data_IF_423501454311
#
_entry.id   IF_423501454311
#
_cell.length_a   1.000
_cell.length_b   1.000
_cell.length_c   1.000
_cell.angle_alpha   90.00
_cell.angle_beta   90.00
_cell.angle_gamma   90.00
#
_symmetry.space_group_name_H-M   'P 1'
#
loop_
_entity.id
_entity.type
_entity.pdbx_description
1 polymer ?
#
# COMPACT_ATOMS: atom_id res chain seq x y z
N UNK A 1 23.92 -1.89 -20.90
CA UNK A 1 22.01 -1.46 -20.98
C UNK A 1 22.03 -1.11 -22.01
N UNK A 2 20.64 -1.86 -23.17
CA UNK A 2 20.75 -1.01 -23.87
C UNK A 2 19.69 0.52 -23.91
N UNK A 3 20.69 1.45 -24.33
CA UNK A 3 19.72 3.29 -24.22
C UNK A 3 19.56 3.07 -25.66
N UNK A 4 17.89 3.47 -25.38
CA UNK A 4 17.82 3.73 -26.83
C UNK A 4 18.04 5.55 -27.16
N UNK A 5 18.37 5.89 -28.20
CA UNK A 5 19.26 7.27 -29.08
C UNK A 5 17.96 7.47 -30.15
N UNK A 6 17.92 8.56 -30.28
CA UNK A 6 16.63 9.19 -30.97
C UNK A 6 17.80 9.18 -32.71
N UNK A 7 17.29 8.99 -33.71
CA UNK A 7 18.26 8.30 -34.38
C UNK A 7 18.70 9.70 -35.31
N UNK A 8 18.11 10.83 -35.21
CA UNK A 8 18.06 12.03 -35.64
C UNK A 8 18.61 12.92 -34.54
N UNK A 9 18.91 12.92 -33.73
CA UNK A 9 19.70 14.13 -32.76
C UNK A 9 20.37 13.58 -31.74
N UNK A 10 20.50 11.94 -31.58
CA UNK A 10 21.22 11.42 -30.95
C UNK A 10 20.54 11.50 -29.17
N UNK A 11 19.52 12.66 -29.19
CA UNK A 11 19.29 12.41 -27.45
C UNK A 11 18.46 11.69 -27.07
N UNK A 12 18.76 11.34 -25.54
CA UNK A 12 18.21 9.89 -25.09
C UNK A 12 16.74 9.63 -25.09
N UNK A 13 16.11 8.35 -25.06
CA UNK A 13 14.67 8.09 -25.28
C UNK A 13 14.34 7.03 -24.18
N UNK A 14 13.17 7.18 -23.41
CA UNK A 14 12.63 5.84 -22.88
C UNK A 14 11.87 5.41 -23.85
N UNK A 15 11.97 3.64 -23.37
CA UNK A 15 11.16 3.08 -24.18
C UNK A 15 9.83 3.20 -23.75
N UNK A 16 8.79 3.03 -25.39
CA UNK A 16 7.60 3.70 -25.72
C UNK A 16 6.85 5.18 -25.93
N UNK A 17 8.08 5.79 -25.54
CA UNK A 17 7.96 7.04 -26.54
C UNK A 17 7.79 7.16 -27.90
N UNK A 18 6.80 8.02 -28.16
CA UNK A 18 6.34 8.52 -29.48
C UNK A 18 6.58 8.94 -30.35
N UNK A 19 7.70 10.40 -29.37
CA UNK A 19 8.02 11.43 -30.12
C UNK A 19 9.40 11.55 -29.49
N UNK A 20 10.29 11.98 -29.93
CA UNK A 20 11.74 12.84 -29.11
C UNK A 20 11.68 13.57 -28.62
N UNK A 21 12.03 14.08 -27.17
CA UNK A 21 11.99 15.31 -26.47
C UNK A 21 12.45 16.24 -27.06
N UNK A 22 14.00 15.96 -27.65
CA UNK A 22 14.90 16.89 -28.17
C UNK A 22 14.87 17.54 -29.02
N UNK A 23 14.30 16.81 -30.30
CA UNK A 23 13.80 17.50 -31.87
C UNK A 23 12.69 17.12 -32.14
N UNK A 24 11.48 16.92 -31.72
CA UNK A 24 10.23 16.77 -31.77
C UNK A 24 9.78 15.62 -33.00
N UNK A 25 10.65 14.84 -33.35
CA UNK A 25 10.66 13.64 -34.20
C UNK A 25 9.82 12.63 -33.87
N UNK A 26 8.60 12.21 -35.03
CA UNK A 26 8.06 11.03 -34.69
C UNK A 26 8.70 9.76 -34.37
N UNK A 27 8.54 8.86 -33.97
CA UNK A 27 9.27 7.55 -33.78
C UNK A 27 8.42 6.06 -34.34
N UNK A 28 7.02 6.77 -34.97
CA UNK A 28 5.98 6.31 -35.28
C UNK A 28 6.55 6.92 -36.73
N UNK A 29 7.26 6.19 -37.54
CA UNK A 29 7.41 5.98 -39.68
C UNK A 29 6.89 4.47 -39.55
N UNK A 30 6.62 5.31 -40.77
CA UNK A 30 6.27 3.95 -42.00
C UNK A 30 7.33 3.48 -42.68
N UNK A 31 7.77 1.96 -43.38
CA UNK A 31 8.43 1.75 -43.70
C UNK A 31 8.84 2.20 -45.03
N UNK A 32 9.98 2.51 -46.11
CA UNK A 32 9.56 3.00 -47.29
C UNK A 32 9.62 1.50 -48.37
N UNK A 33 8.56 1.82 -49.40
CA UNK A 33 8.45 1.16 -50.24
C UNK A 33 9.58 0.11 -50.50
N UNK A 34 9.55 -1.00 -50.33
CA UNK A 34 10.33 -2.18 -51.05
C UNK A 34 11.96 -1.85 -50.35
N UNK A 35 11.82 -1.50 -48.81
CA UNK A 35 13.38 -1.51 -48.11
C UNK A 35 13.49 -2.33 -47.76
N UNK A 36 12.83 -3.29 -47.40
CA UNK A 36 13.16 -4.61 -46.67
C UNK A 36 13.16 -4.37 -44.99
N UNK A 37 13.06 -2.84 -45.12
CA UNK A 37 13.12 -2.23 -43.15
C UNK A 37 12.15 -3.39 -42.16
N UNK A 38 12.86 -4.12 -40.84
CA UNK A 38 12.25 -4.51 -40.13
C UNK A 38 11.09 -3.69 -39.23
N UNK A 39 9.59 -4.18 -39.44
CA UNK A 39 8.95 -4.06 -39.03
C UNK A 39 8.25 -4.43 -37.97
N UNK A 40 7.16 -3.71 -37.24
CA UNK A 40 7.29 -4.22 -35.73
C UNK A 40 6.28 -5.55 -36.11
N UNK A 41 5.90 -6.50 -35.39
CA UNK A 41 5.22 -8.10 -35.70
C UNK A 41 3.46 -8.07 -35.39
N UNK A 42 3.55 -6.93 -34.17
CA UNK A 42 1.96 -6.33 -34.24
C UNK A 42 1.32 -5.37 -34.71
N UNK A 43 2.11 -4.13 -35.24
CA UNK A 43 1.58 -3.59 -36.32
C UNK A 43 2.84 -2.90 -37.22
N UNK A 44 2.53 -4.12 -38.78
CA UNK A 44 3.08 -3.58 -39.31
C UNK A 44 3.61 -2.53 -40.40
N UNK A 45 2.75 -1.77 -40.19
CA UNK A 45 2.67 -0.52 -40.63
C UNK A 45 3.89 0.73 -40.15
N UNK A 46 4.92 0.34 -39.14
CA UNK A 46 5.56 0.71 -38.30
C UNK A 46 7.29 0.25 -38.02
N UNK A 47 8.14 0.80 -38.39
CA UNK A 47 9.49 0.32 -38.36
C UNK A 47 9.63 0.10 -37.07
N UNK A 48 10.47 -0.75 -37.17
CA UNK A 48 11.07 -1.31 -35.99
C UNK A 48 11.67 -0.49 -35.00
N UNK A 49 12.40 0.07 -33.64
CA UNK A 49 12.80 0.84 -33.46
C UNK A 49 13.83 -0.11 -32.72
N UNK A 50 13.55 -1.45 -32.22
CA UNK A 50 14.29 -2.48 -31.49
C UNK A 50 14.11 -3.78 -31.79
N UNK A 51 14.44 -4.57 -31.32
CA UNK A 51 14.37 -6.35 -31.38
C UNK A 51 13.91 -6.55 -30.28
N UNK A 52 13.43 -7.12 -29.39
CA UNK A 52 12.72 -7.42 -27.59
C UNK A 52 13.91 -8.79 -27.76
N UNK A 53 14.78 -8.47 -26.79
CA UNK A 53 15.69 -8.95 -26.27
C UNK A 53 15.29 -10.06 -25.47
N UNK A 54 14.43 -10.64 -25.19
CA UNK A 54 13.74 -11.95 -24.91
C UNK A 54 13.49 -12.99 -25.83
N UNK A 55 12.74 -12.17 -27.10
CA UNK A 55 11.71 -13.37 -28.04
C UNK A 55 12.61 -12.93 -29.47
N UNK A 56 13.45 -11.80 -29.07
CA UNK A 56 13.87 -11.78 -30.99
C UNK A 56 12.71 -10.91 -31.74
N UNK A 57 11.23 -10.31 -31.57
CA UNK A 57 10.66 -10.14 -32.25
C UNK A 57 10.82 -8.71 -32.09
N UNK A 58 10.38 -8.01 -33.50
CA UNK A 58 10.64 -6.41 -33.74
C UNK A 58 9.43 -5.60 -32.92
N UNK A 59 9.84 -4.17 -32.22
CA UNK A 59 8.86 -3.79 -31.92
C UNK A 59 9.12 -2.21 -32.42
N UNK A 60 7.86 -1.37 -31.98
CA UNK A 60 7.67 -0.25 -32.98
C UNK A 60 7.59 0.62 -31.92
N UNK A 61 7.86 2.05 -31.98
CA UNK A 61 7.97 2.53 -30.34
C UNK A 61 6.49 2.76 -29.93
N UNK A 62 5.34 2.23 -30.36
CA UNK A 62 4.41 2.15 -29.13
C UNK A 62 4.16 0.64 -28.51
N UNK A 63 5.02 -0.32 -29.37
CA UNK A 63 5.36 -1.72 -28.56
C UNK A 63 6.10 -1.54 -27.90
N UNK A 64 7.35 -0.81 -27.80
CA UNK A 64 8.49 -1.24 -26.82
C UNK A 64 8.21 -1.17 -25.34
N UNK A 65 8.83 -1.60 -24.25
CA UNK A 65 8.19 -1.52 -23.07
C UNK A 65 10.09 -2.22 -22.79
N UNK A 66 10.02 -1.46 -20.85
CA UNK A 66 11.86 -1.65 -20.63
C UNK A 66 10.77 -2.65 -19.16
N UNK A 67 11.51 -3.07 -19.47
CA UNK A 67 11.76 -4.78 -18.50
C UNK A 67 12.61 -4.74 -17.16
N UNK A 68 12.33 -5.12 -15.84
CA UNK A 68 12.76 -5.04 -15.11
C UNK A 68 14.44 -5.08 -14.91
N UNK A 69 14.99 -5.67 -15.67
CA UNK A 69 16.00 -5.68 -15.47
C UNK A 69 16.91 -4.22 -16.52
N UNK A 70 16.17 -3.72 -16.96
CA UNK A 70 16.36 -2.57 -17.76
C UNK A 70 17.03 -3.03 -19.05
N UNK A 71 16.08 -4.24 -19.62
CA UNK A 71 16.25 -5.14 -21.30
C UNK A 71 14.63 -4.16 -21.55
N UNK A 72 15.57 -4.26 -23.00
CA UNK A 72 14.13 -3.48 -24.08
C UNK A 72 13.37 -4.97 -24.61
N UNK A 73 12.07 -4.76 -24.55
CA UNK A 73 10.96 -5.75 -24.65
C UNK A 73 9.95 -5.05 -25.16
N UNK A 74 9.26 -6.05 -25.73
CA UNK A 74 8.28 -6.25 -27.02
C UNK A 74 6.61 -5.89 -25.76
N UNK A 75 5.87 -5.55 -26.33
CA UNK A 75 4.57 -5.38 -25.09
C UNK A 75 4.00 -7.18 -24.20
N UNK A 76 4.06 -7.98 -25.59
CA UNK A 76 3.94 -9.01 -24.74
C UNK A 76 4.38 -9.73 -24.07
N UNK A 77 6.02 -9.91 -24.83
CA UNK A 77 6.92 -10.22 -23.60
C UNK A 77 6.91 -9.53 -22.35
N UNK A 78 6.73 -8.53 -22.29
CA UNK A 78 6.43 -7.44 -20.82
C UNK A 78 5.15 -7.82 -20.47
N UNK A 79 4.19 -8.12 -20.57
CA UNK A 79 2.97 -8.91 -20.43
C UNK A 79 3.34 -10.18 -19.91
N UNK A 80 4.04 -10.94 -20.39
CA UNK A 80 4.73 -12.59 -19.75
C UNK A 80 5.57 -11.97 -18.58
N UNK A 81 6.25 -10.24 -18.30
CA UNK A 81 7.31 -10.62 -17.11
C UNK A 81 6.49 -10.79 -15.73
N UNK A 82 7.00 -12.11 -15.07
CA UNK A 82 6.39 -11.79 -13.82
C UNK A 82 6.48 -10.90 -13.00
N UNK A 83 5.04 -9.89 -12.83
CA UNK A 83 5.85 -8.65 -11.61
C UNK A 83 6.54 -9.80 -10.63
N UNK A 84 7.77 -8.61 -9.95
CA UNK A 84 8.32 -9.23 -9.22
C UNK A 84 7.42 -9.78 -8.02
N UNK A 85 7.90 -11.24 -7.67
CA UNK A 85 7.07 -11.65 -6.24
C UNK A 85 7.72 -10.87 -4.87
N UNK A 86 6.92 -10.33 -4.10
CA UNK A 86 7.07 -9.52 -3.02
C UNK A 86 7.58 -10.82 -2.16
N UNK A 87 8.80 -10.64 -1.22
CA UNK A 87 9.19 -11.55 -0.01
C UNK A 87 7.75 -12.72 0.51
N UNK A 88 6.71 -11.46 0.45
CA UNK A 88 5.26 -11.70 0.96
C UNK A 88 4.65 -13.03 0.39
N UNK A 89 4.66 -12.63 -0.92
CA UNK A 89 4.16 -13.72 -1.91
C UNK A 89 5.09 -15.27 -1.72
N UNK A 90 6.34 -15.22 -1.50
CA UNK A 90 7.40 -16.15 -1.65
C UNK A 90 7.57 -16.75 -0.50
N UNK A 91 6.57 -16.53 0.88
CA UNK A 91 6.54 -16.81 1.91
C UNK A 91 6.64 -18.41 2.15
N UNK A 92 6.03 -19.38 1.24
CA UNK A 92 6.08 -20.43 1.69
C UNK A 92 7.43 -21.15 1.65
N UNK A 93 8.27 -20.37 0.88
CA UNK A 93 10.19 -20.75 0.85
C UNK A 93 10.75 -19.98 1.71
N UNK A 94 9.98 -18.63 1.98
CA UNK A 94 11.18 -17.98 2.70
C UNK A 94 10.95 -18.08 4.00
N UNK A 95 10.01 -18.31 4.41
CA UNK A 95 9.07 -18.34 6.08
C UNK A 95 8.51 -17.56 6.48
N UNK A 96 7.07 -17.44 7.40
CA UNK A 96 6.18 -16.65 7.40
C UNK A 96 7.19 -15.59 8.35
N UNK A 97 7.58 -15.36 9.20
CA UNK A 97 8.46 -14.12 9.83
C UNK A 97 9.60 -13.05 8.81
N UNK A 98 10.33 -13.66 8.13
CA UNK A 98 11.47 -13.49 7.05
C UNK A 98 10.63 -12.66 5.89
N UNK A 99 9.37 -13.73 5.42
CA UNK A 99 8.97 -12.76 4.46
C UNK A 99 7.91 -11.72 4.65
N UNK A 100 7.28 -11.95 5.81
CA UNK A 100 6.94 -10.75 6.33
C UNK A 100 7.87 -9.29 6.64
N UNK A 101 8.71 -9.59 7.67
CA UNK A 101 10.06 -8.50 7.72
C UNK A 101 10.47 -7.87 6.68
N UNK A 102 10.86 -8.64 5.59
CA UNK A 102 11.30 -7.81 4.22
C UNK A 102 10.34 -7.52 3.62
N UNK A 103 9.22 -7.78 3.72
CA UNK A 103 7.97 -6.70 3.01
C UNK A 103 7.72 -5.89 3.25
N UNK A 104 7.59 -5.68 4.39
CA UNK A 104 7.85 -4.37 5.75
C UNK A 104 8.80 -3.54 5.29
N UNK A 105 9.83 -4.17 5.62
CA UNK A 105 10.97 -3.18 5.52
C UNK A 105 11.09 -2.29 4.31
N UNK A 106 10.67 -3.26 2.96
CA UNK A 106 10.93 -2.74 1.94
C UNK A 106 10.07 -1.69 1.29
N UNK A 107 8.65 -2.05 1.73
CA UNK A 107 7.48 -1.28 1.50
C UNK A 107 7.57 0.69 2.43
N UNK A 108 8.26 0.25 3.47
CA UNK A 108 8.51 1.15 4.60
C UNK A 108 9.65 1.75 3.37
N UNK A 109 10.31 1.53 3.77
CA UNK A 109 11.64 2.50 2.82
C UNK A 109 11.69 2.85 1.28
N UNK A 110 11.29 1.89 0.43
CA UNK A 110 11.11 2.28 -0.43
C UNK A 110 9.88 1.38 -1.54
N UNK A 111 8.93 2.42 -0.98
CA UNK A 111 7.57 2.68 -1.64
C UNK A 111 7.33 2.45 -2.81
N UNK A 112 7.81 3.57 -3.47
CA UNK A 112 7.65 3.51 -5.11
C UNK A 112 8.38 2.55 -5.91
N UNK A 113 9.77 1.84 -5.80
CA UNK A 113 10.12 0.76 -6.39
C UNK A 113 9.56 -0.13 -6.33
N UNK A 114 9.02 -0.25 -4.95
CA UNK A 114 8.70 -1.74 -4.69
C UNK A 114 7.44 -1.95 -5.30
N UNK A 115 6.39 -0.75 -4.90
CA UNK A 115 5.31 -0.90 -5.73
C UNK A 115 5.41 -0.70 -7.25
N UNK A 116 6.37 -0.10 -7.80
CA UNK A 116 6.05 -0.11 -9.47
C UNK A 116 6.72 -1.12 -10.05
N UNK A 117 7.28 -2.18 -8.77
CA UNK A 117 8.30 -3.83 -9.91
C UNK A 117 7.33 -5.09 -9.00
N UNK A 118 6.39 -4.73 -8.45
CA UNK A 118 5.53 -5.77 -7.65
C UNK A 118 4.32 -6.44 -8.36
N UNK A 119 3.46 -7.89 -8.32
CA UNK A 119 2.12 -7.80 -8.66
C UNK A 119 1.51 -6.78 -8.05
N UNK A 120 0.38 -6.62 -9.60
CA UNK A 120 -0.77 -5.66 -9.01
C UNK A 120 -1.77 -6.47 -8.13
N UNK A 121 -2.00 -7.55 -8.30
CA UNK A 121 -3.04 -8.60 -7.45
C UNK A 121 -2.49 -9.85 -6.45
N UNK A 122 -3.39 -9.94 -5.52
CA UNK A 122 -2.90 -11.13 -5.33
C UNK A 122 -4.70 -11.29 -4.22
N UNK A 123 -4.39 -13.03 -3.75
CA UNK A 123 -5.73 -13.41 -3.77
C UNK A 123 -5.97 -12.34 -1.93
N UNK A 124 -7.39 -12.46 -2.04
CA UNK A 124 -7.69 -11.55 -1.12
C UNK A 124 -7.19 -12.32 0.13
N UNK A 125 -7.47 -13.14 0.44
CA UNK A 125 -6.88 -14.12 1.88
C UNK A 125 -5.15 -13.43 2.13
N UNK A 126 -4.26 -13.62 0.69
CA UNK A 126 -3.16 -13.21 1.57
C UNK A 126 -2.72 -11.83 1.50
N UNK A 127 -3.57 -11.21 1.05
CA UNK A 127 -3.54 -9.32 1.66
C UNK A 127 -4.21 -9.18 2.74
N UNK A 128 -5.33 -9.75 3.78
CA UNK A 128 -5.65 -9.56 4.67
C UNK A 128 -4.97 -10.06 5.77
N UNK A 129 -4.33 -11.52 5.52
CA UNK A 129 -3.70 -11.81 6.37
C UNK A 129 -2.28 -10.91 6.43
N UNK A 130 -1.54 -10.51 5.82
CA UNK A 130 -0.46 -9.23 5.90
C UNK A 130 -1.17 -8.42 6.75
N UNK A 131 -2.06 -8.18 6.12
CA UNK A 131 -3.29 -6.47 7.21
C UNK A 131 -3.34 -7.23 8.41
N UNK A 132 -3.57 -8.51 9.10
CA UNK A 132 -4.10 -8.59 9.79
C UNK A 132 -2.47 -9.21 10.99
N UNK A 133 -1.70 -9.28 10.17
CA UNK A 133 -0.18 -9.93 10.77
C UNK A 133 0.58 -8.04 11.13
N UNK A 134 0.37 -7.54 10.01
CA UNK A 134 0.62 -6.13 10.22
C UNK A 134 -0.12 -4.82 11.54
N UNK A 135 -0.92 -5.21 11.54
CA UNK A 135 -2.00 -5.30 12.56
C UNK A 135 -1.49 -5.57 14.08
N UNK A 136 -1.69 -6.60 14.09
CA UNK A 136 -0.91 -7.70 15.30
C UNK A 136 0.22 -6.70 16.48
N UNK A 137 1.06 -6.80 15.05
CA UNK A 137 2.58 -6.35 15.61
C UNK A 137 2.68 -5.28 15.90
N UNK A 138 1.57 -4.21 14.94
CA UNK A 138 1.49 -2.20 15.13
C UNK A 138 1.20 -2.25 16.59
N UNK A 139 -0.47 -2.96 17.40
CA UNK A 139 -0.40 -2.84 18.52
C UNK A 139 -0.09 -3.28 19.13
N UNK A 140 0.81 -4.47 19.33
CA UNK A 140 1.35 -5.48 20.03
C UNK A 140 1.73 -4.79 21.59
N UNK A 141 3.00 -3.69 21.27
CA UNK A 141 3.65 -2.98 21.99
C UNK A 141 2.87 -2.33 22.83
N UNK A 142 1.99 -1.22 21.94
CA UNK A 142 0.86 -0.16 22.78
C UNK A 142 0.11 -1.39 23.90
N UNK A 143 -0.64 -2.39 23.01
CA UNK A 143 -1.42 -3.54 24.66
C UNK A 143 -0.40 -3.82 25.45
N UNK A 144 0.56 -4.37 25.38
CA UNK A 144 1.75 -5.09 26.21
C UNK A 144 1.87 -3.84 26.95
N UNK A 145 2.46 -2.77 26.88
CA UNK A 145 2.80 -1.67 27.81
C UNK A 145 1.90 -0.94 28.44
N UNK A 146 0.66 -1.11 28.21
CA UNK A 146 -0.81 -0.65 28.99
C UNK A 146 -1.14 -1.97 29.55
N UNK A 147 -0.93 -2.83 29.66
CA UNK A 147 -1.22 -4.12 30.83
C UNK A 147 -0.37 -3.88 31.73
N UNK A 148 0.88 -3.93 31.06
CA UNK A 148 2.40 -3.52 32.57
C UNK A 148 1.91 -2.41 33.32
N UNK A 149 1.63 -1.16 32.55
CA UNK A 149 1.10 -0.09 33.40
C UNK A 149 0.29 -0.51 34.36
N UNK A 150 -0.89 -1.20 33.65
CA UNK A 150 -2.01 -1.15 34.90
C UNK A 150 -2.00 -2.26 36.10
N UNK A 151 -1.24 -3.04 35.56
CA UNK A 151 -0.53 -4.42 36.84
C UNK A 151 0.46 -3.70 37.76
N UNK A 152 1.21 -2.88 37.31
CA UNK A 152 2.10 -2.21 38.06
C UNK A 152 1.77 -0.99 38.72
N UNK A 153 0.87 -0.45 38.96
CA UNK A 153 -0.28 1.33 39.02
C UNK A 153 -0.72 0.46 40.38
N UNK A 154 -0.12 1.55 41.14
CA UNK A 154 -0.89 0.82 42.87
C UNK A 154 -1.93 1.75 42.86
N UNK A 155 -2.72 1.19 42.01
CA UNK A 155 -4.66 1.46 42.22
C UNK A 155 -4.73 2.18 43.55
N UNK A 156 -4.64 1.03 44.41
CA UNK A 156 -4.79 1.35 45.77
C UNK A 156 -4.69 2.42 46.63
N UNK A 157 -3.97 3.55 46.13
CA UNK A 157 -3.55 5.04 46.29
C UNK A 157 -4.38 5.92 46.10
N UNK A 158 -5.07 5.70 44.83
CA UNK A 158 -6.44 6.30 44.46
C UNK A 158 -7.54 6.69 45.45
N UNK A 159 -7.62 7.54 46.01
CA UNK A 159 -9.43 7.74 46.87
C UNK A 159 -10.36 7.57 46.24
N UNK A 160 -10.50 6.57 46.49
CA UNK A 160 -11.87 5.57 45.81
C UNK A 160 -13.20 6.68 45.94
N UNK A 161 -13.61 7.12 44.71
CA UNK A 161 -14.56 7.98 44.42
C UNK A 161 -16.06 7.61 44.88
N UNK A 162 -16.42 7.70 46.03
CA UNK A 162 -17.67 7.61 46.44
C UNK A 162 -18.67 6.63 46.22
N UNK A 163 -17.87 5.50 45.82
CA UNK A 163 -18.88 4.03 45.39
C UNK A 163 -18.43 3.31 46.64
N UNK A 164 -19.37 2.43 47.29
CA UNK A 164 -19.50 1.25 48.36
C UNK A 164 -18.66 0.14 47.62
N UNK A 165 -18.38 0.37 46.70
CA UNK A 165 -17.79 -1.24 45.43
C UNK A 165 -16.39 -0.73 46.08
N UNK A 166 -15.96 -1.66 47.07
CA UNK A 166 -14.25 -1.74 46.72
C UNK A 166 -13.91 -2.78 46.08
N UNK A 167 -13.55 -1.81 45.37
CA UNK A 167 -12.53 -2.75 43.78
C UNK A 167 -11.66 -3.71 43.94
N UNK A 168 -11.96 -4.65 43.88
CA UNK A 168 -11.29 -6.00 44.60
C UNK A 168 -9.47 -6.07 43.44
N UNK A 169 -8.24 -5.83 43.71
CA UNK A 169 -6.96 -5.51 42.86
C UNK A 169 -6.93 -6.48 42.50
N UNK A 170 -7.42 -8.65 42.47
CA UNK A 170 -7.00 -9.41 41.91
C UNK A 170 -8.03 -9.24 40.43
N UNK A 171 -9.13 -8.75 40.89
CA UNK A 171 -10.21 -8.66 40.00
C UNK A 171 -9.75 -7.60 38.88
N UNK A 172 -9.29 -6.43 39.00
CA UNK A 172 -8.67 -5.54 38.14
C UNK A 172 -7.59 -6.17 37.57
N UNK A 173 -6.72 -6.58 38.63
CA UNK A 173 -5.30 -7.26 37.71
C UNK A 173 -6.10 -8.38 36.46
N UNK A 174 -6.79 -9.39 36.67
CA UNK A 174 -7.40 -10.54 36.39
C UNK A 174 -7.90 -9.58 35.02
N UNK A 175 -8.70 -8.90 35.37
CA UNK A 175 -9.71 -7.56 34.10
C UNK A 175 -8.75 -7.37 33.17
N UNK A 176 -7.35 -6.87 33.25
CA UNK A 176 -6.39 -6.31 32.45
C UNK A 176 -5.33 -7.55 31.35
N UNK A 177 -5.46 -8.62 32.47
CA UNK A 177 -5.01 -9.46 31.30
C UNK A 177 -5.89 -10.48 30.21
N UNK A 178 -6.94 -10.68 30.76
CA UNK A 178 -8.03 -10.90 29.47
C UNK A 178 -8.29 -9.61 28.85
N UNK A 179 -8.62 -8.49 29.14
CA UNK A 179 -8.73 -7.89 27.62
C UNK A 179 -7.77 -7.65 27.04
N UNK A 180 -6.05 -7.75 27.50
CA UNK A 180 -5.23 -7.89 26.99
C UNK A 180 -4.99 -8.99 25.87
N UNK A 181 -5.40 -10.23 26.39
CA UNK A 181 -5.52 -11.23 25.53
C UNK A 181 -7.08 -11.25 24.52
N UNK A 182 -7.82 -10.62 24.96
CA UNK A 182 -9.03 -10.55 24.10
C UNK A 182 -8.67 -9.85 23.38
N UNK A 183 -7.95 -8.20 23.42
CA UNK A 183 -7.77 -7.32 22.44
C UNK A 183 -6.35 -7.54 21.85
N UNK A 184 -5.77 -8.89 21.89
CA UNK A 184 -4.78 -9.21 20.71
C UNK A 184 -5.40 -9.91 19.81
N UNK A 185 -6.47 -10.62 20.20
CA UNK A 185 -7.02 -11.63 19.12
C UNK A 185 -8.18 -10.49 18.05
N UNK A 186 -8.95 -10.15 18.82
CA UNK A 186 -9.66 -9.50 18.74
C UNK A 186 -9.39 -8.19 17.50
N UNK A 187 -8.66 -7.56 18.09
CA UNK A 187 -8.13 -6.40 17.19
C UNK A 187 -7.42 -6.85 15.84
N UNK A 188 -6.44 -7.42 15.72
CA UNK A 188 -5.96 -8.02 14.55
C UNK A 188 -7.32 -8.33 13.62
N UNK A 189 -8.54 -8.78 13.68
CA UNK A 189 -9.63 -9.86 12.92
C UNK A 189 -10.11 -8.50 12.82
N UNK A 190 -10.80 -7.62 13.65
CA UNK A 190 -11.49 -6.47 13.40
C UNK A 190 -10.64 -5.44 12.35
N UNK A 191 -9.66 -5.33 12.43
CA UNK A 191 -8.60 -4.80 11.30
C UNK A 191 -8.35 -5.03 10.23
N UNK A 192 -8.47 -6.75 9.68
CA UNK A 192 -8.95 -7.49 8.73
C UNK A 192 -10.31 -7.00 7.82
N UNK A 193 -11.03 -6.95 9.04
CA UNK A 193 -12.42 -6.54 8.64
C UNK A 193 -12.70 -4.98 7.90
N UNK A 194 -12.10 -4.01 9.20
CA UNK A 194 -12.38 -2.46 8.65
C UNK A 194 -11.13 -2.49 7.41
N UNK A 195 -9.81 -2.79 6.82
CA UNK A 195 -9.02 -2.79 5.81
C UNK A 195 -9.99 -3.54 4.56
N UNK A 196 -11.20 -4.29 4.85
CA UNK A 196 -11.56 -4.50 3.77
C UNK A 196 -12.50 -3.25 3.26
N UNK A 197 -13.34 -2.87 4.60
CA UNK A 197 -14.44 -1.85 4.19
C UNK A 197 -13.69 -0.26 3.60
N UNK A 198 -12.49 0.07 4.16
CA UNK A 198 -11.48 1.09 3.66
C UNK A 198 -11.33 0.91 2.28
N UNK A 199 -10.50 0.17 1.88
CA UNK A 199 -10.32 -0.76 0.58
C UNK A 199 -11.08 -0.87 -0.36
N UNK A 200 -12.23 -1.01 -0.09
CA UNK A 200 -13.90 -0.73 -0.97
C UNK A 200 -14.24 0.45 -0.91
N UNK A 201 -14.25 1.59 -0.23
CA UNK A 201 -14.26 2.98 -0.41
C UNK A 201 -13.14 3.62 -0.62
N UNK A 202 -12.10 3.63 -0.85
CA UNK A 202 -10.69 4.14 -1.31
C UNK A 202 -10.99 3.39 -3.08
N UNK A 203 -11.42 2.02 -3.08
CA UNK A 203 -11.56 1.80 -4.59
C UNK A 203 -12.82 2.21 -5.23
N UNK A 204 -13.51 2.91 -4.64
CA UNK A 204 -14.88 3.27 -5.04
C UNK A 204 -14.48 4.72 -5.88
N UNK A 205 -13.67 5.53 -4.70
CA UNK A 205 -13.49 6.71 -5.24
C UNK A 205 -12.23 6.78 -6.35
N UNK A 206 -11.13 5.96 -6.24
CA UNK A 206 -10.40 5.56 -7.35
C UNK A 206 -10.99 5.01 -8.52
N UNK A 207 -12.31 4.68 -8.24
CA UNK A 207 -13.02 4.72 -9.95
C UNK A 207 -13.39 5.50 -10.54
N UNK A 208 -14.36 6.31 -9.31
CA UNK A 208 -14.68 7.45 -9.84
C UNK A 208 -13.70 8.36 -10.86
N UNK A 209 -12.34 8.51 -9.66
CA UNK A 209 -11.65 9.62 -10.58
C UNK A 209 -10.64 8.78 -12.09
N UNK A 210 -11.53 7.39 -12.08
CA UNK A 210 -10.94 6.79 -14.02
C UNK A 210 -9.59 6.19 -13.49
N UNK A 211 -9.91 5.20 -12.41
CA UNK A 211 -8.72 4.39 -12.30
C UNK A 211 -8.92 3.22 -12.75
N UNK A 212 -7.78 2.54 -13.75
CA UNK A 212 -7.93 1.53 -14.05
C UNK A 212 -7.71 -0.04 -12.73
N UNK A 213 -7.93 -0.32 -12.67
CA UNK A 213 -7.60 -1.86 -11.78
C UNK A 213 -8.93 -2.78 -11.01
N UNK A 214 -8.54 -3.70 -10.46
CA UNK A 214 -9.20 -4.41 -9.59
C UNK A 214 -9.75 -3.86 -8.43
N UNK A 215 -10.68 -4.14 -7.52
CA UNK A 215 -10.99 -4.46 -6.38
C UNK A 215 -9.56 -4.88 -5.13
N UNK A 216 -9.26 -6.16 -6.12
CA UNK A 216 -8.07 -7.16 -5.62
C UNK A 216 -6.54 -5.89 -4.88
N UNK A 217 -6.86 -5.12 -6.56
CA UNK A 217 -5.31 -4.66 -6.86
C UNK A 217 -5.59 -3.05 -5.96
N UNK A 218 -6.67 -2.67 -5.14
CA UNK A 218 -6.49 -1.73 -4.24
C UNK A 218 -6.53 -2.16 -2.72
N UNK A 219 -6.60 -3.14 -2.58
CA UNK A 219 -6.93 -4.12 -1.58
C UNK A 219 -5.71 -4.50 -1.17
N UNK A 220 -4.14 -4.78 -1.90
CA UNK A 220 -3.78 -5.27 -2.03
C UNK A 220 -2.96 -3.79 -1.51
N UNK A 221 -2.67 -3.18 -2.35
CA UNK A 221 -2.12 -2.05 -1.71
C UNK A 221 -2.23 -1.12 -0.29
N UNK A 222 -3.77 -1.16 -0.01
CA UNK A 222 -4.12 -0.80 1.02
C UNK A 222 -3.24 -1.86 2.20
N UNK A 223 -3.32 -3.43 2.18
CA UNK A 223 -2.92 -3.97 2.79
C UNK A 223 -1.48 -3.83 3.20
N UNK A 224 -0.72 -3.50 2.05
CA UNK A 224 0.80 -3.59 1.79
C UNK A 224 1.18 -2.23 2.39
N UNK A 225 0.53 -1.22 2.90
CA UNK A 225 0.30 0.12 3.26
C UNK A 225 0.59 0.01 4.81
N UNK A 226 -0.09 -0.77 5.24
CA UNK A 226 0.00 -1.28 6.58
C UNK A 226 1.27 -1.87 7.40
N UNK A 227 1.96 -2.18 6.12
CA UNK A 227 3.62 -2.88 6.36
C UNK A 227 4.37 -1.83 7.48
N UNK A 228 3.95 -0.57 7.34
CA UNK A 228 4.66 0.13 8.12
C UNK A 228 4.62 0.16 9.55
N UNK A 229 3.34 -0.56 10.50
CA UNK A 229 3.37 -0.68 11.36
C UNK A 229 3.91 -1.95 12.17
N UNK A 230 5.06 -2.09 11.35
CA UNK A 230 6.31 -3.48 11.44
C UNK A 230 7.00 -2.35 12.68
N UNK A 231 7.03 -0.60 12.58
CA UNK A 231 7.92 -0.08 13.18
C UNK A 231 7.33 0.40 14.57
N UNK A 232 6.04 -0.18 14.58
CA UNK A 232 4.90 0.13 15.97
C UNK A 232 5.50 -1.12 17.04
N UNK A 233 6.70 -1.96 16.81
CA UNK A 233 7.22 -2.65 17.80
C UNK A 233 8.06 -1.47 18.68
N UNK A 234 8.57 -0.68 18.21
CA UNK A 234 9.22 0.56 19.12
C UNK A 234 7.82 1.21 19.99
N UNK A 235 8.06 1.18 20.89
CA UNK A 235 6.70 1.94 22.14
C UNK A 235 7.03 3.74 21.88
N UNK A 236 5.27 3.97 22.01
CA UNK A 236 5.25 5.07 21.60
C UNK A 236 5.70 6.38 20.20
N UNK A 237 6.32 4.97 19.12
CA UNK A 237 6.22 5.49 17.94
C UNK A 237 4.67 5.33 16.95
N UNK A 238 4.30 4.01 17.07
CA UNK A 238 3.44 3.31 16.46
C UNK A 238 2.18 3.91 16.30
N UNK A 239 1.20 5.03 17.38
CA UNK A 239 -0.04 5.41 17.56
C UNK A 239 0.17 6.49 16.53
N UNK A 240 0.97 7.44 16.75
CA UNK A 240 1.19 8.85 16.27
C UNK A 240 1.59 9.28 15.14
N UNK A 241 2.82 8.57 14.41
CA UNK A 241 3.50 9.02 13.43
C UNK A 241 3.30 7.65 12.02
N UNK A 242 3.18 6.41 12.45
CA UNK A 242 3.07 5.26 11.42
C UNK A 242 1.86 5.40 10.36
N UNK A 243 0.46 6.18 11.42
CA UNK A 243 -0.34 6.10 10.30
C UNK A 243 0.01 7.36 8.96
N UNK A 244 0.31 8.50 9.80
CA UNK A 244 0.63 9.32 8.38
C UNK A 244 2.18 8.57 7.21
N UNK A 245 2.31 8.01 7.49
CA UNK A 245 3.44 7.40 7.17
C UNK A 245 2.85 6.11 6.06
N UNK A 246 1.98 5.32 7.06
CA UNK A 246 1.29 4.39 5.78
C UNK A 246 0.29 5.10 4.76
N UNK A 247 -0.10 6.17 5.32
CA UNK A 247 -0.89 7.20 4.23
C UNK A 247 -0.12 7.46 2.67
N UNK A 248 1.25 7.66 3.52
CA UNK A 248 2.05 8.26 2.02
C UNK A 248 2.60 6.87 1.18
N UNK A 249 2.66 6.16 2.03
CA UNK A 249 3.11 4.83 1.26
C UNK A 249 1.51 3.84 0.37
N UNK A 250 0.59 4.31 0.94
CA UNK A 250 -0.79 4.28 0.60
C UNK A 250 -1.07 4.90 -0.56
N UNK A 251 -0.92 6.29 -0.66
CA UNK A 251 -0.64 7.42 -2.02
C UNK A 251 0.13 6.42 -3.44
N UNK A 252 1.47 6.04 -2.39
CA UNK A 252 2.36 5.61 -3.36
C UNK A 252 1.87 4.35 -4.37
N UNK A 253 1.31 3.40 -3.18
CA UNK A 253 0.75 1.84 -3.38
C UNK A 253 -0.42 2.74 -4.90
N UNK A 254 -1.48 3.04 -4.60
CA UNK A 254 -2.54 3.54 -5.54
C UNK A 254 -1.93 4.28 -6.89
N UNK A 255 -0.89 4.92 -6.45
CA UNK A 255 -0.51 5.56 -8.00
C UNK A 255 0.51 4.39 -9.15
N UNK A 256 0.90 3.63 -7.92
CA UNK A 256 2.23 2.93 -8.87
C UNK A 256 1.12 1.40 -9.35
N UNK A 257 0.36 0.91 -8.38
CA UNK A 257 -0.77 -0.37 -9.11
C UNK A 257 -1.77 -0.13 -10.22
N UNK A 258 -2.15 1.61 -9.56
CA UNK A 258 -3.49 2.11 -10.77
C UNK A 258 -3.22 2.64 -11.68
N UNK A 259 -1.57 2.89 -12.18
CA UNK A 259 -1.15 3.77 -13.20
C UNK A 259 -1.59 4.88 -13.13
N UNK A 260 -2.05 5.79 -12.05
CA UNK A 260 -2.99 7.00 -11.78
C UNK A 260 -2.45 8.13 -11.25
N UNK A 261 -2.11 9.48 -12.01
CA UNK A 261 -1.64 10.72 -11.03
C UNK A 261 -1.37 11.12 -9.97
N UNK A 262 -0.66 11.70 -9.63
CA UNK A 262 -0.47 12.12 -7.78
C UNK A 262 -1.42 12.59 -7.51
N UNK A 263 -2.75 13.56 -8.14
CA UNK A 263 -4.12 14.35 -7.26
C UNK A 263 -4.89 12.72 -7.14
N UNK A 264 -5.86 11.74 -8.22
CA UNK A 264 -6.44 11.06 -7.68
C UNK A 264 -5.73 9.90 -6.80
N UNK A 265 -4.67 9.66 -6.80
CA UNK A 265 -3.54 8.90 -6.15
C UNK A 265 -3.56 9.18 -4.33
N UNK A 266 -4.02 10.49 -4.50
CA UNK A 266 -3.48 11.64 -2.94
C UNK A 266 -5.30 11.62 -2.49
N UNK A 267 -6.20 11.89 -3.26
CA UNK A 267 -7.09 11.66 -3.06
C UNK A 267 -8.35 10.61 -2.41
N UNK A 268 -7.40 9.28 -3.43
CA UNK A 268 -8.29 8.05 -2.83
C UNK A 268 -7.78 7.57 -1.66
N UNK A 269 -6.73 8.45 -1.54
CA UNK A 269 -6.04 7.61 0.19
C UNK A 269 -6.05 8.63 0.97
N UNK A 270 -6.88 9.66 0.64
CA UNK A 270 -6.81 10.71 1.90
C UNK A 270 -8.90 11.08 2.53
N UNK A 271 -9.38 10.49 1.04
CA UNK A 271 -10.93 10.83 1.79
C UNK A 271 -10.89 10.16 2.53
N UNK A 272 -10.98 8.91 2.86
CA UNK A 272 -11.98 8.12 4.08
C UNK A 272 -11.05 8.49 4.87
N UNK A 273 -9.96 8.22 5.04
CA UNK A 273 -9.47 8.73 6.75
C UNK A 273 -9.69 10.36 6.66
N UNK A 274 -9.71 11.27 6.06
CA UNK A 274 -10.23 12.58 6.64
C UNK A 274 -11.46 12.47 7.00
N UNK A 275 -12.49 12.12 6.18
CA UNK A 275 -14.08 11.34 6.66
C UNK A 275 -14.35 11.05 8.08
N UNK A 276 -13.62 9.68 8.54
CA UNK A 276 -13.16 9.04 9.32
C UNK A 276 -12.67 10.58 10.43
N UNK A 277 -11.99 10.63 10.32
CA UNK A 277 -11.10 11.71 11.15
C UNK A 277 -11.91 13.15 11.67
N UNK A 278 -12.37 13.59 10.99
CA UNK A 278 -13.47 14.69 11.34
C UNK A 278 -15.11 14.00 11.98
N UNK A 279 -15.68 12.81 11.44
CA UNK A 279 -16.51 12.41 11.88
C UNK A 279 -15.92 12.06 13.73
N UNK A 280 -14.39 11.31 13.68
CA UNK A 280 -14.44 11.06 14.70
C UNK A 280 -13.87 12.04 15.81
N UNK A 281 -13.28 12.74 15.24
CA UNK A 281 -12.83 14.09 16.37
C UNK A 281 -14.28 14.72 16.78
N UNK A 282 -15.06 14.65 15.60
CA UNK A 282 -16.69 15.64 16.17
C UNK A 282 -17.23 14.49 17.02
N UNK A 283 -17.44 13.58 16.96
CA UNK A 283 -18.43 12.64 17.71
C UNK A 283 -17.61 12.48 19.41
N UNK A 284 -16.03 12.62 19.04
CA UNK A 284 -15.78 12.87 20.57
C UNK A 284 -15.83 13.91 21.38
N UNK A 285 -15.81 14.90 20.77
CA UNK A 285 -15.79 16.53 21.28
C UNK A 285 -17.37 16.37 21.75
N UNK A 286 -18.38 16.09 21.22
CA UNK A 286 -19.85 15.93 21.38
C UNK A 286 -20.43 15.41 22.70
N UNK A 287 -19.35 14.01 22.97
CA UNK A 287 -19.77 13.24 24.13
C UNK A 287 -18.59 14.10 24.80
N UNK A 288 -17.69 14.57 24.98
CA UNK A 288 -16.73 15.18 26.14
C UNK A 288 -17.94 16.77 26.36
N UNK A 289 -18.44 17.50 25.59
CA UNK A 289 -19.46 18.84 25.85
C UNK A 289 -20.39 18.06 26.30
N UNK A 290 -21.25 16.74 26.31
CA UNK A 290 -22.50 16.07 26.76
C UNK A 290 -22.25 15.72 27.98
N UNK A 291 -20.71 15.11 28.16
CA UNK A 291 -20.31 14.82 29.56
C UNK A 291 -20.45 16.16 30.65
N UNK A 292 -19.42 16.95 30.43
CA UNK A 292 -19.33 17.92 30.86
C UNK A 292 -20.36 19.01 31.02
N UNK A 293 -21.32 19.29 30.27
CA UNK A 293 -22.62 19.85 30.15
C UNK A 293 -23.02 20.07 31.59
N UNK A 294 -23.07 20.86 32.34
CA UNK A 294 -24.03 20.58 33.77
C UNK A 294 -25.49 21.02 33.37
N UNK A 295 -25.71 19.42 33.32
CA UNK A 295 -27.60 19.09 33.40
C UNK A 295 -27.59 17.88 32.93
N UNK A 296 -27.00 16.89 32.37
CA UNK A 296 -26.61 15.54 31.82
C UNK A 296 -27.20 14.55 32.56
N UNK A 297 -27.33 14.79 34.01
CA UNK A 297 -27.27 14.09 34.92
C UNK A 297 -28.60 13.90 35.39
N UNK A 298 -29.65 14.60 35.27
CA UNK A 298 -31.04 14.62 35.82
C UNK A 298 -31.84 13.49 35.18
N UNK A 299 -31.82 12.32 34.96
CA UNK A 299 -32.61 10.97 34.57
C UNK A 299 -32.75 10.23 36.31
#
# INVERSE_FOLDING_TARGET
>A
MSELVCPFCQFPVGAGALRCGGCGASFLVSPPPDSGAPVCAVHPQWMSQHACERCGAFACAQCLRRGPRQELVCESCHARVPHAQLPWDQRAELGWVKAFWKTCVEVMLRPVTTFARMSREASVGDSLLFAGLSAFVGYFSTWFLYTLFLLAFPYETFPASGSDNETNPALFRGVAVVLFVICMLLVPLLSMGLTLVAAGLDHLVLKVAGAQGTFATTLRGHALAQGVYLAGLVPFCSMYVLPFWSLGVRVSAYRSLHGVGWGPAVFGALLIPALTCCIGVGSYVAILTSILAPGALKL
#
